data_IF_481654024232
#
_entry.id   IF_481654024232
#
_cell.length_a   1.000
_cell.length_b   1.000
_cell.length_c   1.000
_cell.angle_alpha   90.00
_cell.angle_beta   90.00
_cell.angle_gamma   90.00
#
_symmetry.space_group_name_H-M   'P 1'
#
loop_
_entity.id
_entity.type
_entity.pdbx_description
1 polymer ?
#
# COMPACT_ATOMS: atom_id res chain seq x y z
N UNK A 1 -35.91 -22.90 -5.76
CA UNK A 1 -34.68 -21.94 -5.99
C UNK A 1 -34.26 -20.83 -5.65
N UNK A 2 -33.24 -20.81 -4.69
CA UNK A 2 -32.70 -19.95 -3.68
C UNK A 2 -31.65 -19.31 -4.54
N UNK A 3 -31.44 -18.46 -5.06
CA UNK A 3 -30.38 -17.91 -5.77
C UNK A 3 -29.79 -16.93 -4.61
N UNK A 4 -28.67 -17.74 -3.71
CA UNK A 4 -28.19 -16.88 -3.03
C UNK A 4 -27.26 -16.30 -4.14
N UNK A 5 -27.43 -14.94 -4.51
CA UNK A 5 -26.60 -13.98 -4.95
C UNK A 5 -25.65 -13.50 -4.03
N UNK A 6 -24.59 -14.32 -3.33
CA UNK A 6 -23.40 -13.66 -2.90
C UNK A 6 -22.43 -13.00 -3.85
N UNK A 7 -22.92 -11.97 -3.16
CA UNK A 7 -21.75 -10.63 -3.77
C UNK A 7 -20.53 -11.44 -4.04
N UNK A 8 -19.56 -11.16 -5.10
CA UNK A 8 -18.58 -11.22 -5.66
C UNK A 8 -17.47 -10.19 -5.12
N UNK A 9 -17.94 -9.22 -4.34
CA UNK A 9 -17.01 -8.12 -3.86
C UNK A 9 -16.53 -9.03 -2.69
N UNK A 10 -15.01 -8.57 -2.48
CA UNK A 10 -14.33 -9.23 -1.39
C UNK A 10 -13.23 -8.07 -0.92
N UNK A 11 -13.52 -8.13 0.10
CA UNK A 11 -12.58 -6.74 1.13
C UNK A 11 -11.89 -7.71 2.21
N UNK A 12 -10.74 -6.74 2.28
CA UNK A 12 -9.77 -7.22 3.63
C UNK A 12 -9.21 -6.14 3.95
N UNK A 13 -9.43 -5.59 5.59
CA UNK A 13 -8.57 -4.72 6.02
C UNK A 13 -7.37 -5.58 6.77
N UNK A 14 -6.15 -4.76 6.73
CA UNK A 14 -5.54 -5.11 7.13
C UNK A 14 -4.74 -3.71 8.02
N UNK A 15 -3.69 -4.66 9.01
CA UNK A 15 -3.49 -3.52 9.94
C UNK A 15 -1.83 -3.41 10.00
N UNK A 16 -1.29 -1.94 10.44
CA UNK A 16 -0.03 -1.66 10.55
C UNK A 16 0.06 -1.09 11.83
N UNK A 17 0.24 -2.03 12.74
CA UNK A 17 0.58 -1.61 14.04
C UNK A 17 1.14 -0.40 14.85
N UNK A 18 2.51 -0.55 13.84
CA UNK A 18 3.81 0.73 14.17
C UNK A 18 3.22 2.38 14.11
N UNK A 19 2.66 2.18 13.09
CA UNK A 19 2.23 3.50 12.44
C UNK A 19 0.68 3.83 12.83
N UNK A 20 -0.09 2.83 12.94
CA UNK A 20 -1.78 2.70 12.98
C UNK A 20 -2.19 2.69 11.91
N UNK A 21 -1.93 2.35 10.61
CA UNK A 21 -2.21 2.55 9.43
C UNK A 21 -2.72 1.56 8.85
N UNK A 22 -4.41 1.44 8.81
CA UNK A 22 -4.85 0.28 7.63
C UNK A 22 -4.51 0.75 6.15
N UNK A 23 -4.40 -0.63 6.09
CA UNK A 23 -4.40 -1.05 4.45
C UNK A 23 -5.65 -1.60 4.10
N UNK A 24 -6.47 -1.40 2.80
CA UNK A 24 -7.43 -1.91 2.22
C UNK A 24 -7.04 -2.79 1.26
N UNK A 25 -7.12 -3.99 1.00
CA UNK A 25 -7.48 -4.90 -0.39
C UNK A 25 -8.74 -5.03 -0.36
N UNK A 26 -9.42 -5.34 -2.08
CA UNK A 26 -10.40 -5.51 -2.57
C UNK A 26 -10.26 -5.97 -4.10
N UNK A 27 -11.07 -6.78 -4.09
CA UNK A 27 -10.87 -7.90 -5.29
C UNK A 27 -12.53 -8.33 -5.67
N UNK A 28 -12.91 -8.71 -7.03
CA UNK A 28 -14.09 -8.94 -7.17
C UNK A 28 -13.80 -10.62 -7.44
N UNK A 29 -14.46 -11.55 -7.13
CA UNK A 29 -14.20 -12.59 -6.86
C UNK A 29 -14.06 -13.94 -7.94
N UNK A 30 -15.16 -13.30 -8.53
CA UNK A 30 -15.38 -14.00 -10.53
C UNK A 30 -14.24 -13.71 -11.32
N UNK A 31 -13.75 -12.63 -11.34
CA UNK A 31 -12.69 -12.21 -12.67
C UNK A 31 -10.80 -12.16 -11.49
N UNK A 32 -11.13 -12.04 -10.50
CA UNK A 32 -9.73 -11.85 -9.18
C UNK A 32 -9.21 -10.36 -9.95
N UNK A 33 -10.08 -9.43 -10.61
CA UNK A 33 -9.18 -8.35 -10.89
C UNK A 33 -9.49 -7.21 -9.15
N UNK A 34 -8.53 -6.99 -8.85
CA UNK A 34 -8.63 -5.89 -7.90
C UNK A 34 -7.64 -4.75 -7.56
N UNK A 35 -7.70 -4.27 -6.02
CA UNK A 35 -7.10 -3.07 -5.78
C UNK A 35 -6.23 -2.83 -4.62
N UNK A 36 -5.86 -2.02 -4.07
CA UNK A 36 -4.94 -2.13 -2.72
C UNK A 36 -4.71 -0.43 -2.11
N UNK A 37 -5.13 0.11 -1.54
CA UNK A 37 -5.12 0.95 -0.55
C UNK A 37 -4.89 1.12 0.72
N UNK A 38 -3.43 2.59 0.41
CA UNK A 38 -2.67 2.87 1.58
C UNK A 38 -1.83 1.72 1.76
N UNK A 39 -0.64 0.81 1.16
CA UNK A 39 0.10 0.10 1.09
C UNK A 39 1.17 0.36 2.06
N UNK A 40 1.51 0.01 3.14
CA UNK A 40 2.48 0.36 4.14
C UNK A 40 3.78 -0.48 3.65
N UNK A 41 5.19 0.18 3.76
CA UNK A 41 6.64 -0.21 2.52
C UNK A 41 6.65 -1.67 3.57
N UNK A 42 6.97 -1.50 5.31
CA UNK A 42 7.11 -2.79 5.84
C UNK A 42 6.18 -3.68 5.87
N UNK A 43 5.06 -3.29 5.21
CA UNK A 43 3.97 -4.74 4.89
C UNK A 43 3.94 -5.44 3.32
N UNK A 44 4.87 -4.89 2.68
CA UNK A 44 5.47 -4.95 1.30
C UNK A 44 4.76 -6.39 1.15
N UNK A 45 5.79 -7.29 1.97
CA UNK A 45 5.97 -8.90 1.90
C UNK A 45 4.18 -9.74 1.92
N UNK A 46 3.97 -9.29 3.62
CA UNK A 46 2.42 -9.33 3.32
C UNK A 46 1.01 -9.16 2.42
N UNK A 47 1.43 -7.89 1.78
CA UNK A 47 0.16 -7.51 1.05
C UNK A 47 0.76 -8.43 -0.20
N UNK A 48 2.06 -8.68 -1.05
CA UNK A 48 2.18 -9.92 -1.97
C UNK A 48 1.87 -10.80 -1.78
N UNK A 49 2.20 -11.24 -0.52
CA UNK A 49 1.39 -13.04 0.19
C UNK A 49 0.44 -12.84 -0.31
N UNK A 50 -0.34 -11.72 -0.10
CA UNK A 50 -2.19 -12.49 0.01
C UNK A 50 -2.20 -12.04 -1.48
N UNK A 51 -1.96 -11.05 -1.90
CA UNK A 51 -2.07 -10.95 -3.66
C UNK A 51 -1.96 -12.73 -4.37
N UNK A 52 -0.93 -12.51 -4.09
CA UNK A 52 -0.51 -14.08 -4.87
C UNK A 52 -1.32 -15.17 -4.19
N UNK A 53 -1.36 -15.74 -2.75
CA UNK A 53 -2.28 -16.33 -2.68
C UNK A 53 -4.11 -16.58 -2.93
N UNK A 54 -4.29 -15.51 -2.74
CA UNK A 54 -5.78 -15.37 -3.53
C UNK A 54 -5.94 -14.85 -4.86
N UNK A 55 -4.55 -15.23 -5.96
CA UNK A 55 -4.83 -15.34 -6.87
C UNK A 55 -5.20 -13.55 -7.94
N UNK A 56 -5.28 -12.77 -7.10
CA UNK A 56 -5.46 -11.20 -7.36
C UNK A 56 -4.85 -10.87 -8.69
N UNK A 57 -5.13 -10.64 -9.66
CA UNK A 57 -4.55 -9.41 -10.59
C UNK A 57 -5.01 -7.96 -10.34
N UNK A 58 -3.80 -7.79 -9.74
CA UNK A 58 -3.93 -6.71 -9.08
C UNK A 58 -3.62 -5.10 -10.25
N UNK A 59 -4.56 -4.46 -10.32
CA UNK A 59 -4.90 -3.51 -11.30
C UNK A 59 -4.23 -1.91 -10.69
N UNK A 60 -4.69 -1.74 -9.68
CA UNK A 60 -4.03 -0.44 -8.98
C UNK A 60 -3.59 -0.41 -7.27
N UNK A 61 -2.47 0.06 -7.56
CA UNK A 61 -2.02 0.31 -5.54
C UNK A 61 -2.35 1.97 -5.56
N UNK A 62 -3.09 2.32 -4.81
CA UNK A 62 -3.98 3.46 -4.40
C UNK A 62 -3.09 4.21 -2.79
N UNK A 63 -2.71 5.32 -3.09
CA UNK A 63 -2.30 6.84 -1.82
C UNK A 63 -3.49 7.36 -2.01
N UNK A 64 -3.77 7.54 -1.08
CA UNK A 64 -4.95 8.33 -0.51
C UNK A 64 -4.53 9.96 -0.54
N UNK A 65 -2.84 10.48 0.08
CA UNK A 65 -2.22 11.29 0.15
C UNK A 65 -1.26 10.86 0.44
N UNK A 66 -0.17 12.04 0.46
CA UNK A 66 1.06 11.77 0.44
C UNK A 66 1.72 11.78 2.06
N UNK A 67 1.71 10.35 2.38
CA UNK A 67 1.65 10.42 3.89
C UNK A 67 2.91 10.69 4.30
N UNK A 68 3.18 11.18 6.10
CA UNK A 68 3.83 11.56 6.53
C UNK A 68 4.33 10.50 7.58
N UNK A 69 3.93 9.65 8.08
CA UNK A 69 4.03 8.53 8.89
C UNK A 69 4.74 7.28 8.87
N UNK A 70 4.72 6.65 7.19
CA UNK A 70 4.74 5.28 6.77
C UNK A 70 5.71 6.10 5.19
N UNK A 71 6.61 5.16 4.78
CA UNK A 71 7.07 5.04 3.42
C UNK A 71 5.41 4.24 2.65
N UNK A 72 5.29 4.62 1.59
CA UNK A 72 4.05 3.85 0.77
C UNK A 72 4.94 2.56 -0.17
N UNK A 73 4.42 1.20 -0.29
CA UNK A 73 4.88 0.18 -1.01
C UNK A 73 4.15 0.49 -2.37
N UNK A 74 3.28 1.39 -2.64
CA UNK A 74 2.50 1.37 -4.33
C UNK A 74 3.43 1.09 -5.18
N UNK A 75 4.57 1.54 -5.75
CA UNK A 75 5.77 1.74 -6.51
C UNK A 75 6.40 0.61 -6.34
N UNK A 76 6.12 -0.16 -5.60
CA UNK A 76 7.24 -1.65 -5.29
C UNK A 76 6.34 -2.88 -5.60
N UNK A 77 4.73 -2.29 -5.44
CA UNK A 77 3.58 -3.69 -5.85
C UNK A 77 3.57 -3.04 -7.20
N UNK A 78 3.73 -2.11 -8.09
CA UNK A 78 3.79 -1.71 -9.20
C UNK A 78 4.65 -2.66 -9.63
N UNK A 79 5.98 -2.69 -9.44
CA UNK A 79 6.79 -3.34 -10.09
C UNK A 79 7.07 -4.62 -9.76
N UNK A 80 6.24 -5.34 -8.63
CA UNK A 80 6.14 -6.85 -8.76
C UNK A 80 4.98 -6.89 -9.28
N UNK A 81 4.13 -6.64 -9.20
CA UNK A 81 2.43 -7.09 -9.88
C UNK A 81 2.21 -6.41 -11.44
N UNK A 82 2.95 -5.42 -12.04
CA UNK A 82 1.89 -4.74 -13.18
C UNK A 82 1.07 -3.66 -12.97
N UNK A 83 0.62 -3.95 -11.36
CA UNK A 83 -0.34 -2.55 -11.21
C UNK A 83 0.04 -1.34 -11.40
N UNK A 84 -0.85 -0.32 -11.47
CA UNK A 84 -1.14 1.19 -11.94
C UNK A 84 -0.93 1.89 -10.14
N UNK A 85 0.09 2.64 -10.60
CA UNK A 85 0.12 3.24 -8.86
C UNK A 85 -0.41 4.91 -9.22
N UNK A 86 -1.26 4.54 -8.21
CA UNK A 86 -2.41 6.07 -8.50
C UNK A 86 -2.38 6.84 -7.06
N UNK A 87 -2.48 8.29 -7.14
CA UNK A 87 -2.94 9.18 -7.05
C UNK A 87 -3.96 10.64 -7.09
N UNK A 88 -4.27 11.12 -5.93
CA UNK A 88 -5.29 12.45 -6.70
C UNK A 88 -4.51 13.23 -7.38
N UNK A 89 -4.61 14.14 -8.26
CA UNK A 89 -5.02 15.02 -9.31
C UNK A 89 -3.66 15.66 -9.16
N UNK A 90 -3.91 16.58 -7.64
CA UNK A 90 -3.61 17.67 -7.21
C UNK A 90 -2.07 17.61 -6.70
N UNK A 91 -1.81 16.03 -6.13
CA UNK A 91 -0.28 15.44 -5.72
C UNK A 91 0.70 15.74 -6.41
N UNK A 92 1.44 16.51 -5.52
CA UNK A 92 2.71 16.42 -6.35
C UNK A 92 3.77 15.30 -7.09
N UNK A 93 3.09 13.96 -6.38
CA UNK A 93 4.01 12.96 -6.56
C UNK A 93 4.51 12.66 -8.17
N UNK A 94 5.79 12.37 -8.05
CA UNK A 94 6.41 11.98 -9.54
C UNK A 94 6.39 10.69 -9.81
N UNK A 95 6.35 10.15 -10.84
CA UNK A 95 6.06 8.96 -11.35
C UNK A 95 4.94 8.05 -10.87
N UNK A 96 3.66 8.65 -10.89
CA UNK A 96 2.45 7.90 -10.92
C UNK A 96 1.81 7.57 -11.80
N UNK A 97 1.21 6.47 -12.22
CA UNK A 97 0.36 6.13 -13.54
C UNK A 97 -0.89 6.81 -13.76
N UNK A 98 -0.99 6.74 -12.73
CA UNK A 98 -2.92 7.28 -12.95
C UNK A 98 -2.78 8.67 -11.61
N UNK A 99 -3.25 9.58 -12.08
CA UNK A 99 -4.03 10.90 -11.12
C UNK A 99 -5.67 11.17 -11.75
N UNK A 100 -6.15 10.85 -10.19
CA UNK A 100 -7.74 11.10 -10.37
C UNK A 100 -8.37 12.05 -9.80
N UNK A 101 -9.49 12.70 -10.96
CA UNK A 101 -10.38 14.29 -10.57
C UNK A 101 -11.31 13.55 -9.47
N UNK A 102 -11.92 14.54 -9.09
CA UNK A 102 -12.84 14.42 -8.01
C UNK A 102 -14.16 13.67 -9.29
N UNK A 103 -14.54 12.56 -8.73
CA UNK A 103 -15.47 11.74 -9.53
C UNK A 103 -14.87 10.72 -10.48
N UNK A 104 -13.41 10.65 -10.86
CA UNK A 104 -13.05 9.97 -11.59
C UNK A 104 -13.66 7.92 -10.36
N UNK A 105 -13.91 7.23 -12.24
CA UNK A 105 -13.87 6.00 -11.35
C UNK A 105 -13.07 5.52 -11.74
N UNK A 106 -12.37 4.19 -11.03
CA UNK A 106 -11.53 2.81 -11.50
C UNK A 106 -12.20 1.76 -11.30
N UNK A 107 -12.15 0.87 -12.67
CA UNK A 107 -12.57 -0.35 -12.61
C UNK A 107 -12.39 -1.53 -12.13
N UNK A 108 -12.44 -2.49 -11.37
CA UNK A 108 -11.78 -3.86 -11.15
C UNK A 108 -12.83 -5.03 -10.64
N UNK A 109 -12.80 -5.52 -12.21
CA UNK A 109 -14.15 -6.73 -12.22
C UNK A 109 -15.13 -6.32 -12.41
N UNK A 110 -16.78 -6.36 -11.55
CA UNK A 110 -17.86 -6.13 -11.96
C UNK A 110 -17.73 -5.03 -11.17
N UNK A 111 -17.26 -4.08 -10.51
CA UNK A 111 -16.98 -3.16 -9.26
C UNK A 111 -16.23 -1.91 -10.08
N UNK A 112 -17.13 -1.13 -8.80
CA UNK A 112 -16.06 0.61 -9.68
C UNK A 112 -16.00 1.37 -8.33
N UNK A 113 -14.63 2.05 -8.38
CA UNK A 113 -13.92 2.45 -7.29
C UNK A 113 -14.06 4.25 -7.39
N UNK A 114 -15.01 5.16 -7.24
CA UNK A 114 -14.92 6.33 -7.45
C UNK A 114 -14.12 7.21 -6.55
N UNK A 115 -13.71 8.05 -7.16
CA UNK A 115 -12.31 9.21 -6.57
C UNK A 115 -13.24 10.26 -5.82
N UNK A 116 -13.32 10.47 -4.54
CA UNK A 116 -13.73 11.97 -3.95
C UNK A 116 -12.72 12.86 -4.07
N UNK A 117 -12.36 13.96 -4.02
CA UNK A 117 -11.17 15.01 -3.94
C UNK A 117 -11.88 15.90 -2.06
N UNK A 118 -11.02 15.49 -1.69
CA UNK A 118 -11.29 15.87 0.02
C UNK A 118 -9.90 16.36 0.25
N UNK A 119 -9.73 17.90 -0.08
CA UNK A 119 -8.56 18.61 0.45
C UNK A 119 -8.38 19.69 1.64
N UNK A 120 -7.51 19.09 2.45
CA UNK A 120 -7.63 19.84 4.01
C UNK A 120 -6.77 19.32 4.83
N UNK A 121 -6.39 18.13 4.62
CA UNK A 121 -5.16 17.48 5.71
C UNK A 121 -4.05 17.57 5.00
N UNK A 122 -4.27 17.50 3.83
CA UNK A 122 -3.15 17.76 2.32
C UNK A 122 -4.14 18.33 1.46
N UNK A 123 -3.43 18.55 0.60
CA UNK A 123 -4.46 19.64 -0.90
C UNK A 123 -4.78 18.64 -1.71
N UNK A 124 -3.22 16.98 -1.46
CA UNK A 124 -4.40 16.58 -2.39
C UNK A 124 -5.13 15.04 -2.14
N UNK A 125 -5.65 15.69 -0.71
CA UNK A 125 -6.13 14.03 -0.03
C UNK A 125 -7.48 13.51 -0.80
N UNK A 126 -7.76 12.15 -1.23
CA UNK A 126 -8.48 11.66 -1.82
C UNK A 126 -8.63 10.79 -1.27
N UNK A 127 -10.60 10.57 -1.06
CA UNK A 127 -11.33 9.52 -0.47
C UNK A 127 -11.77 8.51 -1.56
N UNK A 128 -12.02 7.51 -1.44
CA UNK A 128 -12.76 6.81 -1.97
C UNK A 128 -14.16 6.06 -1.83
N UNK A 129 -14.85 5.68 -2.56
CA UNK A 129 -15.84 5.08 -2.92
C UNK A 129 -16.72 3.67 -3.17
N UNK A 130 -16.68 2.60 -2.67
CA UNK A 130 -17.52 1.60 -3.52
C UNK A 130 -18.19 0.85 -2.66
N UNK A 131 -19.35 -0.17 -3.29
CA UNK A 131 -19.97 -0.73 -2.48
C UNK A 131 -20.57 -0.62 -0.45
N UNK A 132 -20.99 1.01 -1.00
CA UNK A 132 -21.55 1.56 0.36
C UNK A 132 -20.80 1.76 1.34
N UNK A 133 -18.92 1.79 0.99
CA UNK A 133 -17.93 1.84 2.04
C UNK A 133 -17.44 3.19 1.28
N UNK A 134 -16.89 4.20 2.51
CA UNK A 134 -15.66 5.78 2.08
C UNK A 134 -14.60 5.05 2.79
N UNK A 135 -13.55 4.93 2.12
CA UNK A 135 -12.05 4.76 2.52
C UNK A 135 -11.63 6.15 2.49
N UNK A 136 -12.01 7.03 3.67
CA UNK A 136 -11.18 8.38 3.56
C UNK A 136 -10.04 8.82 3.97
N UNK A 137 -8.88 7.70 3.79
CA UNK A 137 -7.36 8.36 4.17
C UNK A 137 -7.74 9.51 5.77
N UNK A 138 -6.84 9.88 6.29
CA UNK A 138 -6.75 10.84 6.90
C UNK A 138 -8.05 12.38 6.73
N UNK A 139 -8.52 12.55 6.10
CA UNK A 139 -9.29 13.47 5.76
C UNK A 139 -10.55 13.42 7.05
N UNK A 140 -11.74 12.05 7.10
CA UNK A 140 -12.30 11.36 8.23
C UNK A 140 -12.06 10.49 9.04
N UNK A 141 -11.46 10.18 9.81
CA UNK A 141 -10.99 9.36 11.25
C UNK A 141 -12.66 9.15 11.91
N UNK A 142 -12.09 8.44 12.73
CA UNK A 142 -13.09 7.34 13.63
C UNK A 142 -13.11 8.46 14.49
N UNK A 143 -13.80 8.98 15.06
CA UNK A 143 -14.47 10.74 16.68
C UNK A 143 -13.26 11.37 15.93
N UNK A 144 -12.58 11.82 15.16
CA UNK A 144 -11.56 12.51 14.56
C UNK A 144 -11.69 13.34 13.15
N UNK A 145 -10.35 13.86 12.55
CA UNK A 145 -10.26 13.87 11.15
C UNK A 145 -8.49 14.23 11.34
N UNK A 146 -8.07 14.22 10.24
CA UNK A 146 -6.58 14.26 9.93
C UNK A 146 -6.45 15.91 10.54
N UNK A 147 -4.94 16.25 11.04
CA UNK A 147 -4.14 17.43 11.37
C UNK A 147 -4.40 18.16 9.80
N UNK A 148 -4.42 19.63 10.40
CA UNK A 148 -4.14 20.41 9.31
C UNK A 148 -2.88 21.68 8.88
N UNK A 149 -1.99 21.19 10.38
CA UNK A 149 -0.80 22.12 10.19
C UNK A 149 0.66 21.30 9.29
N UNK A 150 0.59 20.49 8.39
CA UNK A 150 1.85 20.09 7.55
C UNK A 150 0.70 20.22 6.10
N UNK A 151 1.63 20.05 5.26
CA UNK A 151 1.38 19.15 3.77
C UNK A 151 0.62 20.20 3.68
N UNK A 152 0.67 21.81 3.48
CA UNK A 152 -0.47 22.29 3.31
C UNK A 152 -2.02 22.29 3.45
N UNK A 153 -1.90 21.86 4.55
CA UNK A 153 -3.25 21.72 5.52
C UNK A 153 -3.78 22.94 5.20
N UNK A 154 -5.36 22.31 5.17
CA UNK A 154 -6.44 23.71 5.12
C UNK A 154 -7.72 23.17 6.40
N UNK A 155 -7.59 24.26 7.41
CA UNK A 155 -9.32 23.20 8.08
C UNK A 155 -10.49 23.69 7.64
N UNK A 156 -10.18 24.97 6.63
CA UNK A 156 -11.70 25.13 6.20
C UNK A 156 -11.78 24.40 5.00
N UNK A 157 -11.03 23.96 3.94
CA UNK A 157 -11.26 23.12 3.26
C UNK A 157 -11.34 21.81 3.66
N UNK A 158 -10.64 21.09 4.56
CA UNK A 158 -10.93 20.00 5.73
C UNK A 158 -12.74 20.09 5.95
N UNK A 159 -13.01 21.19 6.66
CA UNK A 159 -14.32 20.93 6.81
C UNK A 159 -15.69 21.14 6.01
N UNK A 160 -15.42 21.86 4.83
CA UNK A 160 -16.08 21.50 3.17
C UNK A 160 -15.73 20.11 2.61
N UNK A 161 -14.55 19.61 2.80
CA UNK A 161 -14.39 17.95 2.09
C UNK A 161 -15.04 17.26 3.22
N UNK A 162 -15.73 17.20 4.26
CA UNK A 162 -16.25 16.56 5.41
C UNK A 162 -17.79 16.78 5.19
N UNK A 163 -17.91 17.65 5.58
CA UNK A 163 -19.28 18.47 5.82
C UNK A 163 -20.14 17.94 4.57
N UNK A 164 -19.52 18.75 3.31
CA UNK A 164 -20.22 18.81 1.86
C UNK A 164 -20.44 17.35 0.93
N UNK A 165 -18.74 16.95 0.80
CA UNK A 165 -19.05 15.82 0.13
C UNK A 165 -18.59 14.93 1.11
N UNK A 166 -18.78 14.45 2.47
CA UNK A 166 -18.20 12.87 2.88
C UNK A 166 -19.86 12.56 3.30
N UNK A 167 -20.07 13.62 4.66
CA UNK A 167 -21.63 13.25 5.42
C UNK A 167 -22.46 13.73 4.12
N UNK A 168 -22.78 13.90 2.71
CA UNK A 168 -23.14 13.99 2.09
C UNK A 168 -23.91 12.71 1.30
N UNK A 169 -22.96 11.51 1.84
CA UNK A 169 -23.60 10.11 1.57
C UNK A 169 -24.24 9.43 2.73
N UNK A 170 -24.83 8.77 2.33
CA UNK A 170 -26.41 7.92 3.15
C UNK A 170 -25.46 7.45 4.79
N UNK A 171 -26.51 7.75 5.25
CA UNK A 171 -26.24 7.42 6.86
C UNK A 171 -25.77 6.21 7.33
N UNK A 172 -25.89 5.13 6.70
CA UNK A 172 -25.67 3.83 6.79
C UNK A 172 -24.46 3.60 5.99
N UNK A 173 -23.28 4.51 5.31
CA UNK A 173 -22.49 3.93 4.96
C UNK A 173 -21.32 4.21 5.54
N UNK A 174 -20.44 3.21 5.47
CA UNK A 174 -19.46 2.92 5.87
C UNK A 174 -18.20 3.64 6.02
N UNK A 175 -17.65 3.94 7.14
CA UNK A 175 -16.27 4.92 7.29
C UNK A 175 -15.10 3.94 7.70
N UNK A 176 -14.14 3.96 6.53
CA UNK A 176 -12.72 3.09 6.65
C UNK A 176 -11.73 4.53 6.70
N UNK A 177 -11.25 4.73 7.67
CA UNK A 177 -9.93 5.62 7.74
C UNK A 177 -8.65 5.20 7.45
N UNK A 178 -7.94 5.79 7.29
CA UNK A 178 -6.32 5.53 6.94
C UNK A 178 -5.81 4.88 8.40
N UNK A 179 -6.29 5.97 9.37
CA UNK A 179 -5.23 5.68 10.81
C UNK A 179 -6.44 5.27 11.69
N UNK A 180 -6.14 4.14 13.28
CA UNK A 180 -6.82 4.43 14.28
C UNK A 180 -6.08 3.98 15.21
N UNK A 181 -5.71 4.52 16.21
CA UNK A 181 -5.01 4.52 17.38
C UNK A 181 -5.42 4.22 18.55
N UNK A 182 -6.58 3.56 18.58
CA UNK A 182 -7.89 2.87 19.72
C UNK A 182 -7.99 1.61 19.24
N UNK A 183 -7.90 0.56 18.15
CA UNK A 183 -7.94 -0.26 17.79
C UNK A 183 -9.98 -0.31 16.76
N UNK A 184 -10.20 0.71 16.56
CA UNK A 184 -12.08 0.76 16.03
C UNK A 184 -11.81 0.48 14.84
N UNK A 185 -12.10 -0.37 14.33
CA UNK A 185 -11.91 -1.11 12.48
C UNK A 185 -12.93 -0.09 11.60
N UNK A 186 -14.05 0.31 11.99
CA UNK A 186 -14.77 0.98 11.24
C UNK A 186 -15.88 2.07 11.99
N UNK A 187 -16.66 2.27 11.39
CA UNK A 187 -17.52 4.04 11.64
C UNK A 187 -18.53 3.67 10.35
N UNK A 188 -19.68 4.51 11.09
CA UNK A 188 -20.70 5.17 10.02
C UNK A 188 -20.87 6.56 9.54
N UNK A 189 -21.45 6.89 8.35
CA UNK A 189 -22.10 8.29 8.68
C UNK A 189 -22.41 9.03 9.86
N UNK A 190 -23.38 8.26 9.92
CA UNK A 190 -24.31 8.58 10.73
C UNK A 190 -23.84 8.70 12.44
N UNK A 191 -22.72 7.80 13.21
CA UNK A 191 -22.22 7.89 13.89
C UNK A 191 -21.26 8.84 13.78
N UNK A 192 -20.31 9.58 13.05
CA UNK A 192 -19.24 10.32 12.45
C UNK A 192 -20.34 12.28 12.67
N UNK A 193 -21.56 12.14 12.01
CA UNK A 193 -22.19 12.88 12.15
C UNK A 193 -22.32 13.07 13.42
N UNK A 194 -23.00 12.65 14.22
CA UNK A 194 -23.46 12.51 15.42
C UNK A 194 -22.15 12.58 16.74
N UNK A 195 -21.34 12.14 16.85
CA UNK A 195 -20.82 11.78 17.65
C UNK A 195 -18.57 12.48 17.83
N UNK A 196 -18.59 12.56 16.90
CA UNK A 196 -17.52 13.24 16.29
C UNK A 196 -17.08 14.08 17.01
N UNK A 197 -15.94 14.55 17.81
CA UNK A 197 -15.62 15.62 18.54
C UNK A 197 -15.19 16.96 17.93
N UNK A 198 -14.73 16.41 16.77
CA UNK A 198 -14.16 17.87 15.80
C UNK A 198 -15.43 18.32 14.58
N UNK A 199 -16.29 17.91 14.35
CA UNK A 199 -16.74 17.72 12.88
C UNK A 199 -17.79 16.98 13.23
N UNK A 200 -18.86 17.15 14.24
CA UNK A 200 -20.74 16.54 13.90
C UNK A 200 -20.98 17.53 13.48
N UNK A 201 -22.13 17.50 13.18
CA UNK A 201 -23.44 17.70 11.58
C UNK A 201 -23.51 19.26 12.65
N UNK A 202 -23.76 19.62 13.93
CA UNK A 202 -23.73 20.93 14.62
C UNK A 202 -22.74 21.96 14.60
N UNK A 203 -21.65 21.44 14.16
CA UNK A 203 -20.23 22.27 14.25
C UNK A 203 -20.34 23.26 13.63
N UNK A 204 -19.90 24.55 13.78
CA UNK A 204 -19.84 25.65 12.96
C UNK A 204 -18.04 25.70 12.26
N UNK A 205 -18.08 26.05 11.59
CA UNK A 205 -16.58 26.69 10.84
C UNK A 205 -15.85 27.41 11.49
N UNK A 206 -16.20 28.03 12.07
CA UNK A 206 -15.32 28.89 13.23
C UNK A 206 -14.57 27.83 14.43
N UNK A 207 -15.45 27.51 14.78
CA UNK A 207 -15.47 26.28 15.84
C UNK A 207 -13.93 25.13 15.64
N UNK A 208 -14.72 24.31 14.66
CA UNK A 208 -14.29 23.93 13.62
C UNK A 208 -12.13 24.06 13.52
N UNK A 209 -11.89 25.29 12.97
CA UNK A 209 -10.84 25.98 12.83
C UNK A 209 -10.42 26.45 13.96
N UNK A 210 -11.08 26.72 15.30
CA UNK A 210 -10.62 26.97 16.32
C UNK A 210 -9.59 25.44 17.17
N UNK A 211 -10.63 24.79 16.86
CA UNK A 211 -10.22 22.94 17.26
C UNK A 211 -9.15 22.74 16.76
N UNK A 212 -8.87 22.54 15.26
CA UNK A 212 -8.06 22.38 14.49
C UNK A 212 -6.50 23.12 14.95
N UNK A 213 -6.58 24.59 15.03
CA UNK A 213 -5.48 25.14 15.30
C UNK A 213 -4.79 25.26 16.85
N UNK A 214 -5.62 24.51 17.45
CA UNK A 214 -5.51 24.40 19.07
C UNK A 214 -4.98 22.35 19.67
N UNK A 215 -4.73 22.00 18.12
CA UNK A 215 -5.03 20.20 18.42
C UNK A 215 -3.22 19.96 19.38
N UNK A 216 -1.98 20.85 18.91
CA UNK A 216 -0.97 20.51 19.93
C UNK A 216 -0.57 19.26 19.59
N UNK A 217 -0.57 18.61 18.68
CA UNK A 217 0.16 17.21 18.00
C UNK A 217 1.84 16.92 18.36
N UNK A 218 2.06 16.54 18.54
CA UNK A 218 3.71 15.87 18.23
C UNK A 218 3.73 15.75 16.52
N UNK A 219 4.67 16.41 16.42
CA UNK A 219 5.53 16.26 14.45
C UNK A 219 5.43 14.47 14.35
N UNK A 220 5.03 13.93 13.33
CA UNK A 220 4.87 12.58 12.98
C UNK A 220 6.23 12.10 12.50
N UNK A 221 6.58 11.07 13.09
CA UNK A 221 8.14 10.49 13.62
C UNK A 221 9.02 10.65 12.50
N UNK A 222 8.75 10.32 11.29
CA UNK A 222 9.06 9.89 9.96
C UNK A 222 9.03 10.48 8.80
N UNK A 223 7.92 12.15 9.09
CA UNK A 223 7.90 13.08 8.04
C UNK A 223 8.68 13.66 7.32
N UNK A 224 10.41 13.82 7.75
CA UNK A 224 11.29 13.89 6.97
C UNK A 224 12.17 12.90 6.52
N UNK A 225 11.52 11.84 6.23
CA UNK A 225 11.95 10.19 5.28
C UNK A 225 11.42 10.33 4.67
N UNK A 226 9.49 9.91 5.03
CA UNK A 226 8.54 9.52 4.46
C UNK A 226 8.18 10.44 3.10
N UNK A 227 8.00 11.87 3.29
CA UNK A 227 7.57 12.79 2.25
C UNK A 227 8.68 13.05 0.95
N UNK A 228 9.58 13.11 1.83
CA UNK A 228 10.43 12.67 0.17
C UNK A 228 10.81 11.80 -0.75
N UNK A 229 10.39 10.64 0.13
CA UNK A 229 10.66 9.59 -0.66
C UNK A 229 9.00 8.91 -1.37
N UNK A 230 7.86 9.26 -1.00
CA UNK A 230 6.91 9.49 -1.09
C UNK A 230 5.95 10.22 -2.36
N UNK A 231 6.83 11.54 -2.19
CA UNK A 231 6.72 12.42 -3.30
C UNK A 231 7.14 11.82 -4.80
N UNK A 232 7.93 10.85 -4.78
CA UNK A 232 8.66 9.96 -5.43
C UNK A 232 8.13 8.19 -5.89
N UNK A 233 6.78 8.59 -5.33
CA UNK A 233 5.68 7.38 -5.43
C UNK A 233 6.44 6.12 -4.12
N UNK A 234 7.20 6.63 -3.49
CA UNK A 234 7.85 5.39 -2.25
C UNK A 234 9.00 5.06 -3.04
N UNK A 235 9.58 3.76 -2.75
CA UNK A 235 10.85 3.01 -3.28
C UNK A 235 10.07 2.60 -4.41
N UNK A 236 11.61 2.65 -5.23
CA UNK A 236 11.06 1.66 -6.62
C UNK A 236 11.99 0.42 -5.97
N UNK A 237 11.29 -0.44 -6.73
CA UNK A 237 12.33 -1.96 -7.07
C UNK A 237 13.08 -1.76 -8.42
N UNK A 238 13.65 -0.60 -8.07
CA UNK A 238 14.74 -0.01 -9.08
C UNK A 238 15.13 -1.10 -9.71
N UNK A 239 15.19 -2.19 -10.43
CA UNK A 239 16.52 -3.04 -10.86
C UNK A 239 17.43 -2.23 -11.49
N UNK A 240 18.67 -1.95 -10.04
CA UNK A 240 19.85 -1.35 -10.35
C UNK A 240 20.49 -2.07 -11.44
N UNK A 241 21.15 -1.84 -12.15
CA UNK A 241 21.64 -2.11 -13.50
C UNK A 241 21.55 -3.21 -13.48
N UNK A 242 20.73 -4.45 -13.34
CA UNK A 242 20.41 -5.86 -13.11
C UNK A 242 21.81 -6.47 -14.81
N UNK A 243 22.84 -6.79 -14.75
CA UNK A 243 23.59 -7.34 -16.16
C UNK A 243 22.38 -8.01 -16.50
N UNK A 244 22.03 -7.97 -17.56
CA UNK A 244 20.66 -8.17 -18.07
C UNK A 244 20.95 -9.81 -18.80
N UNK A 245 21.91 -10.45 -18.10
CA UNK A 245 21.52 -11.96 -18.17
C UNK A 245 20.44 -12.11 -17.56
N UNK A 246 19.35 -12.09 -18.11
CA UNK A 246 18.07 -13.16 -17.33
C UNK A 246 18.77 -14.57 -17.66
N UNK A 247 19.25 -14.94 -16.75
CA UNK A 247 19.93 -16.51 -16.28
C UNK A 247 18.25 -17.50 -16.39
N UNK A 248 18.22 -17.99 -17.71
CA UNK A 248 17.26 -19.33 -17.87
C UNK A 248 17.60 -20.05 -17.16
N UNK A 249 16.50 -20.78 -16.50
CA UNK A 249 16.52 -22.20 -16.02
C UNK A 249 17.92 -23.14 -16.74
N UNK A 250 17.93 -23.17 -17.96
CA UNK A 250 18.80 -24.08 -19.14
C UNK A 250 20.52 -23.18 -18.60
N UNK A 251 20.19 -21.91 -18.41
CA UNK A 251 21.76 -21.29 -18.34
C UNK A 251 22.52 -21.37 -16.86
N UNK A 252 21.20 -21.33 -15.92
CA UNK A 252 21.67 -22.04 -14.19
C UNK A 252 21.75 -23.50 -14.31
N UNK A 253 21.26 -24.42 -15.00
CA UNK A 253 21.88 -25.33 -15.29
C UNK A 253 22.95 -25.58 -15.80
N UNK A 254 23.44 -25.54 -16.89
CA UNK A 254 25.10 -25.22 -17.15
C UNK A 254 25.82 -24.91 -16.56
N UNK A 255 25.42 -23.35 -15.67
CA UNK A 255 26.05 -22.81 -14.46
C UNK A 255 26.31 -23.83 -13.43
N UNK A 256 25.66 -24.87 -13.08
CA UNK A 256 25.72 -25.68 -11.48
C UNK A 256 27.20 -26.10 -11.51
N UNK A 257 27.56 -26.77 -12.71
CA UNK A 257 28.65 -27.31 -13.11
C UNK A 257 30.25 -26.59 -12.82
N UNK A 258 30.00 -25.45 -12.92
CA UNK A 258 30.91 -24.70 -12.99
C UNK A 258 30.89 -23.42 -11.76
N UNK A 259 29.84 -23.77 -10.78
CA UNK A 259 30.01 -22.75 -9.77
C UNK A 259 31.23 -23.55 -8.59
N UNK A 260 31.92 -22.32 -8.21
CA UNK A 260 32.97 -22.35 -7.55
C UNK A 260 32.71 -22.43 -6.10
N UNK A 261 33.30 -22.54 -5.26
CA UNK A 261 32.93 -22.57 -3.28
C UNK A 261 32.28 -21.29 -2.31
N UNK A 262 32.86 -20.72 -3.56
CA UNK A 262 32.56 -18.96 -3.19
C UNK A 262 31.12 -18.36 -3.98
N UNK A 263 30.80 -19.22 -4.61
CA UNK A 263 29.46 -18.87 -5.24
C UNK A 263 28.57 -19.58 -4.93
N UNK A 264 27.15 -18.61 -5.09
CA UNK A 264 25.61 -19.81 -4.24
C UNK A 264 24.59 -19.22 -5.01
N UNK A 265 23.92 -20.64 -5.72
CA UNK A 265 22.48 -20.40 -5.45
C UNK A 265 21.25 -20.62 -4.37
N UNK A 266 21.01 -19.50 -4.11
CA UNK A 266 19.35 -19.06 -3.41
C UNK A 266 18.26 -19.19 -3.96
N UNK A 267 17.85 -19.97 -3.36
CA UNK A 267 16.33 -20.64 -3.77
C UNK A 267 15.30 -19.45 -2.85
N UNK A 268 14.61 -18.00 -3.42
CA UNK A 268 14.04 -17.36 -2.57
C UNK A 268 12.90 -17.86 -2.24
N UNK A 269 11.80 -19.19 -2.64
CA UNK A 269 10.49 -19.41 -2.56
C UNK A 269 10.02 -20.11 -1.09
N UNK A 270 9.42 -20.23 -0.68
CA UNK A 270 8.78 -20.78 1.10
C UNK A 270 9.49 -22.11 0.74
N UNK A 271 9.62 -22.45 2.39
CA UNK A 271 10.37 -24.08 2.26
C UNK A 271 9.66 -25.18 1.65
N UNK A 272 7.90 -25.37 1.84
CA UNK A 272 7.14 -26.05 1.34
C UNK A 272 7.33 -26.24 -0.45
N UNK A 273 7.48 -25.11 -1.10
CA UNK A 273 7.99 -25.11 -2.37
C UNK A 273 9.50 -25.61 -2.71
N UNK A 274 10.39 -25.54 -1.67
CA UNK A 274 11.94 -25.75 -2.19
C UNK A 274 11.80 -27.33 -1.61
N UNK A 275 11.12 -27.95 -0.49
CA UNK A 275 11.23 -29.13 -0.68
C UNK A 275 10.21 -30.56 -1.72
N UNK A 276 9.74 -29.62 -2.31
CA UNK A 276 8.77 -30.25 -3.64
C UNK A 276 9.94 -30.59 -4.36
N UNK A 277 10.91 -29.68 -4.41
CA UNK A 277 12.03 -30.24 -5.64
C UNK A 277 12.60 -28.48 -5.72
N UNK A 278 14.01 -28.49 -5.68
CA UNK A 278 14.60 -27.58 -5.84
C UNK A 278 16.17 -27.74 -6.59
N UNK A 279 16.97 -26.31 -7.14
CA UNK A 279 18.13 -26.49 -7.84
C UNK A 279 19.22 -26.99 -6.34
N UNK A 280 19.83 -28.86 -7.25
CA UNK A 280 20.95 -29.38 -6.31
C UNK A 280 22.02 -28.56 -5.66
N UNK A 281 22.08 -27.96 -4.71
CA UNK A 281 22.48 -27.11 -4.08
C UNK A 281 22.51 -26.18 -3.92
N UNK A 282 21.56 -25.59 -3.91
CA UNK A 282 20.72 -24.29 -3.31
C UNK A 282 20.88 -24.11 -2.08
N UNK A 283 20.46 -23.28 -1.61
CA UNK A 283 20.40 -22.98 -0.32
C UNK A 283 18.88 -22.28 -0.19
N UNK A 284 17.38 -22.52 0.68
CA UNK A 284 16.45 -21.64 0.82
C UNK A 284 16.77 -20.43 1.38
N UNK A 285 16.85 -19.67 1.43
CA UNK A 285 16.23 -18.17 2.14
C UNK A 285 15.27 -17.65 1.69
N UNK A 286 13.56 -18.10 2.07
CA UNK A 286 12.43 -17.17 1.66
C UNK A 286 12.53 -15.67 1.94
N UNK A 287 12.13 -15.46 0.81
CA UNK A 287 11.97 -14.01 0.66
C UNK A 287 11.02 -13.46 1.83
N UNK A 288 11.32 -12.50 2.52
CA UNK A 288 11.22 -12.02 4.08
C UNK A 288 12.11 -12.54 5.31
N UNK A 289 13.10 -13.22 4.87
CA UNK A 289 14.34 -13.82 5.84
C UNK A 289 15.49 -13.29 5.73
N UNK A 290 15.34 -12.53 4.94
CA UNK A 290 17.26 -12.39 4.13
C UNK A 290 17.74 -11.86 4.89
N UNK A 291 17.15 -10.39 5.66
CA UNK A 291 18.33 -10.37 7.03
C UNK A 291 18.70 -11.11 7.90
N UNK A 292 18.07 -12.12 8.24
CA UNK A 292 18.91 -13.35 9.03
C UNK A 292 19.84 -13.81 8.62
N UNK A 293 19.94 -13.70 7.05
CA UNK A 293 21.27 -14.24 6.46
C UNK A 293 21.83 -13.37 5.93
N UNK A 294 21.68 -12.19 5.63
CA UNK A 294 22.54 -11.26 5.36
C UNK A 294 23.92 -11.35 5.17
N UNK A 295 24.79 -11.94 6.75
CA UNK A 295 26.73 -12.10 6.80
C UNK A 295 26.55 -13.21 6.11
N UNK A 296 25.67 -14.18 5.69
CA UNK A 296 26.08 -15.21 5.13
C UNK A 296 26.19 -15.04 3.97
N UNK A 297 25.22 -13.92 3.24
CA UNK A 297 24.95 -13.86 1.66
C UNK A 297 26.53 -12.87 1.46
N UNK A 298 26.83 -11.89 2.66
CA UNK A 298 28.01 -10.99 2.20
C UNK A 298 29.05 -11.67 2.22
N UNK A 299 29.43 -13.36 2.60
CA UNK A 299 30.31 -13.80 2.75
C UNK A 299 30.47 -14.56 0.95
N UNK A 300 29.79 -14.77 0.40
CA UNK A 300 30.09 -14.79 -1.41
C UNK A 300 30.32 -14.12 -1.78
N UNK A 301 31.36 -14.54 -2.96
CA UNK A 301 31.65 -13.26 -4.41
C UNK A 301 30.47 -13.02 -5.76
N UNK A 302 29.93 -14.44 -4.95
CA UNK A 302 28.60 -14.18 -6.04
C UNK A 302 27.38 -14.82 -5.83
N UNK A 303 26.00 -14.41 -5.85
CA UNK A 303 24.86 -15.28 -5.86
C UNK A 303 24.26 -15.14 -6.21
N UNK A 304 22.92 -16.25 -7.40
CA UNK A 304 22.70 -16.14 -8.12
C UNK A 304 21.38 -16.77 -7.58
N UNK A 305 20.39 -15.54 -7.35
CA UNK A 305 19.03 -15.78 -6.83
C UNK A 305 17.80 -15.97 -7.74
N UNK A 306 17.09 -17.39 -7.32
CA UNK A 306 16.21 -18.09 -7.99
C UNK A 306 14.55 -17.57 -7.66
N UNK A 307 13.61 -18.07 -8.33
CA UNK A 307 12.19 -18.58 -7.76
C UNK A 307 11.35 -19.02 -8.61
N UNK A 308 10.00 -19.37 -8.81
CA UNK A 308 9.28 -19.93 -9.71
C UNK A 308 9.02 -19.05 -11.13
N UNK A 309 9.36 -17.65 -10.90
CA UNK A 309 8.82 -16.83 -11.99
C UNK A 309 9.92 -15.91 -12.13
N UNK A 310 11.03 -15.54 -11.30
CA UNK A 310 11.89 -14.47 -11.35
C UNK A 310 11.54 -13.61 -10.64
N UNK A 311 9.98 -13.07 -10.46
CA UNK A 311 9.68 -11.98 -9.15
C UNK A 311 9.75 -11.79 -8.35
N UNK A 312 9.98 -12.55 -7.45
CA UNK A 312 10.09 -12.72 -5.91
C UNK A 312 12.13 -12.55 -5.74
N UNK A 313 13.14 -13.51 -6.69
CA UNK A 313 14.39 -13.49 -7.04
C UNK A 313 14.67 -11.86 -6.82
N UNK A 314 13.70 -11.57 -7.93
CA UNK A 314 14.33 -10.13 -8.54
C UNK A 314 13.77 -8.73 -6.56
N UNK A 315 13.15 -9.04 -6.35
CA UNK A 315 12.11 -8.31 -4.86
C UNK A 315 13.90 -8.66 -3.99
N UNK A 316 14.02 -9.71 -3.59
CA UNK A 316 15.35 -10.22 -3.15
C UNK A 316 16.56 -8.91 -3.16
N UNK A 317 16.73 -9.39 -4.46
CA UNK A 317 17.69 -8.71 -4.98
C UNK A 317 18.10 -6.94 -4.54
N UNK A 318 16.81 -6.49 -4.87
CA UNK A 318 16.72 -5.51 -4.67
C UNK A 318 16.98 -4.95 -3.48
N UNK A 319 16.27 -5.73 -2.61
CA UNK A 319 16.30 -5.26 -0.85
C UNK A 319 17.95 -5.87 -0.44
N UNK A 320 18.62 -6.58 -1.17
CA UNK A 320 20.00 -6.67 -0.68
C UNK A 320 20.80 -5.75 -1.16
N UNK A 321 20.75 -5.13 -2.50
CA UNK A 321 21.72 -4.54 -3.22
C UNK A 321 21.58 -2.80 -2.83
N UNK A 322 20.09 -2.72 -1.94
CA UNK A 322 19.86 -1.58 -0.49
C UNK A 322 20.59 -1.98 0.34
N UNK A 323 20.82 -2.99 0.68
CA UNK A 323 22.05 -3.13 2.50
C UNK A 323 23.66 -3.18 1.98
N UNK A 324 23.63 -2.84 0.55
CA UNK A 324 25.10 -2.59 -0.13
C UNK A 324 25.67 -3.73 -0.25
N UNK A 325 24.58 -4.93 -0.80
CA UNK A 325 25.41 -6.09 -1.83
C UNK A 325 24.91 -5.89 -2.63
N UNK A 326 26.55 -5.85 -3.83
CA UNK A 326 26.11 -5.71 -4.89
C UNK A 326 26.74 -6.95 -5.73
N UNK A 327 27.18 -8.07 -5.17
CA UNK A 327 27.72 -9.56 -5.32
C UNK A 327 26.84 -10.64 -5.93
#
# INVERSE_FOLDING_TARGET
>A
MNNNDESSFVFRQLFDKDTGTFTYLMFDSDTLEGLIIDPVKEQFDRSLQFIEELGIELKYAIDTHVHADHITSSRMLRDATGAKSTFGENSSVQGADIRLNDGDELEFGHFKLKAISTPGHTDACTSFYTEGRLFTGDSLLIRGCGRTDFQQGDPEKLFNSITQKLYAYPDSTLVYPGHDYLGRTASCIIEEKSFNPRIHSGQTLEKFVQIMNNLNLPKPKRIDEAIPLNLKCGFSLELGHVNEDNFTMHDLHQLLDKLTPTERVIDVRKPNEYDQGHVPGSLNIPMGNEREFIDEIRGYDRVFLHCHSGRRAQTVYTMLSMQGLEN
#
